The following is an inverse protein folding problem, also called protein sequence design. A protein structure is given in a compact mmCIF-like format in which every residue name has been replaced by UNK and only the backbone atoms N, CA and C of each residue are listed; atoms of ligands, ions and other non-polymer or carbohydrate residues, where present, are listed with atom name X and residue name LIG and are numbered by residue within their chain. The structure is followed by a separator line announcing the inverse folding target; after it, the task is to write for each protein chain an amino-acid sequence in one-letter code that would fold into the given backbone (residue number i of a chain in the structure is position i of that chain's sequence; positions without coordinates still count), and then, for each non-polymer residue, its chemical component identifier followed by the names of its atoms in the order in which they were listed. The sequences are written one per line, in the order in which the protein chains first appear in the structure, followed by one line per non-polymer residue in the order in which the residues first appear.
data_IF_109875849059
#
_entry.id   IF_109875849059
#
_cell.length_a   1.000
_cell.length_b   1.000
_cell.length_c   1.000
_cell.angle_alpha   90.00
_cell.angle_beta   90.00
_cell.angle_gamma   90.00
#
_symmetry.space_group_name_H-M   'P 1'
#
loop_
_entity.id
_entity.type
_entity.pdbx_description
1 polymer ?
#
# COMPACT_ATOMS: atom_id res chain seq x y z
N UNK A 1 4.17 -4.08 -22.92
CA UNK A 1 4.86 -2.80 -23.58
C UNK A 1 6.40 -2.96 -23.15
N UNK A 2 7.20 -3.49 -23.99
CA UNK A 2 8.47 -3.97 -22.87
C UNK A 2 8.92 -2.84 -22.97
N UNK A 3 8.83 -2.21 -22.03
CA UNK A 3 9.25 -1.19 -21.72
C UNK A 3 10.07 -1.91 -20.94
N UNK A 4 11.65 -1.50 -21.77
CA UNK A 4 12.52 -2.04 -20.95
C UNK A 4 13.78 -0.95 -20.91
N UNK A 5 13.60 -0.33 -19.79
CA UNK A 5 15.00 0.48 -19.57
C UNK A 5 16.28 -0.67 -19.54
N UNK A 6 17.14 0.32 -20.33
CA UNK A 6 18.43 -0.72 -20.75
C UNK A 6 19.33 -1.00 -19.64
N UNK A 7 18.94 0.02 -18.52
CA UNK A 7 19.63 -0.22 -17.17
C UNK A 7 19.02 -0.43 -15.99
N UNK A 8 17.81 0.07 -16.18
CA UNK A 8 17.20 0.01 -15.18
C UNK A 8 15.48 -0.55 -15.28
N UNK A 9 14.85 -1.40 -14.88
CA UNK A 9 13.76 -2.21 -14.97
C UNK A 9 13.11 -0.94 -14.31
N UNK A 10 11.61 -0.54 -15.05
CA UNK A 10 10.49 -0.06 -14.41
C UNK A 10 9.50 -0.54 -14.14
N UNK A 11 9.90 -0.68 -12.66
CA UNK A 11 8.51 -1.24 -11.67
C UNK A 11 7.19 -0.35 -11.66
N UNK A 12 6.38 -1.36 -11.68
CA UNK A 12 5.05 0.00 -11.24
C UNK A 12 4.09 -1.23 -9.94
N UNK A 13 3.81 -0.01 -9.58
CA UNK A 13 2.91 -0.69 -8.59
C UNK A 13 1.18 -0.12 -8.64
N UNK A 14 0.58 -0.95 -8.24
CA UNK A 14 -1.16 -1.00 -8.35
C UNK A 14 -1.88 -1.21 -6.99
N UNK A 15 -2.87 -0.45 -6.85
CA UNK A 15 -3.66 -0.39 -5.81
C UNK A 15 -4.83 -1.27 -6.43
N UNK A 16 -5.73 -2.42 -5.52
CA UNK A 16 -6.59 -3.64 -6.43
C UNK A 16 -7.47 -3.72 -5.79
N UNK A 17 -8.43 -4.24 -5.44
CA UNK A 17 -9.71 -4.51 -4.84
C UNK A 17 -9.63 -6.01 -4.39
N UNK A 18 -9.67 -6.63 -3.20
CA UNK A 18 -9.49 -7.54 -3.05
C UNK A 18 -10.34 -8.93 -4.45
N UNK A 19 -11.50 -8.30 -4.82
CA UNK A 19 -12.48 -8.87 -5.84
C UNK A 19 -11.68 -8.93 -6.89
N UNK A 20 -10.93 -8.15 -7.07
CA UNK A 20 -10.22 -8.20 -8.42
C UNK A 20 -8.83 -8.61 -8.52
N UNK A 21 -8.58 -8.80 -7.00
CA UNK A 21 -7.38 -10.02 -7.25
C UNK A 21 -8.17 -11.68 -7.50
N UNK A 22 -9.35 -11.67 -7.35
CA UNK A 22 -9.76 -13.25 -7.58
C UNK A 22 -9.99 -13.26 -8.89
N UNK A 23 -11.06 -11.98 -9.24
CA UNK A 23 -10.95 -12.41 -10.42
C UNK A 23 -9.68 -12.10 -12.24
N UNK A 24 -9.07 -11.20 -11.35
CA UNK A 24 -7.97 -11.05 -12.51
C UNK A 24 -8.12 -9.73 -12.88
N UNK A 25 -8.89 -8.76 -12.15
CA UNK A 25 -9.17 -7.16 -12.79
C UNK A 25 -8.08 -6.42 -12.82
N UNK A 26 -6.91 -6.47 -13.08
CA UNK A 26 -5.56 -5.63 -12.71
C UNK A 26 -4.75 -5.98 -13.83
N UNK A 27 -3.59 -5.55 -13.90
CA UNK A 27 -2.72 -5.89 -14.72
C UNK A 27 -1.54 -6.53 -13.94
N UNK A 28 -1.73 -7.85 -15.05
CA UNK A 28 -0.63 -8.97 -15.19
C UNK A 28 0.97 -8.34 -14.78
N UNK A 29 0.92 -9.06 -13.15
CA UNK A 29 2.49 -8.06 -12.93
C UNK A 29 4.02 -8.98 -13.40
N UNK A 30 3.40 -10.29 -14.52
CA UNK A 30 4.32 -11.03 -14.49
C UNK A 30 4.87 -12.17 -13.96
N UNK A 31 6.19 -13.13 -14.33
CA UNK A 31 6.47 -13.68 -13.16
C UNK A 31 7.15 -13.91 -12.12
N UNK A 32 8.01 -12.52 -12.44
CA UNK A 32 8.93 -11.64 -11.30
C UNK A 32 7.78 -10.46 -10.60
N UNK A 33 7.26 -11.30 -9.63
CA UNK A 33 6.16 -10.17 -8.95
C UNK A 33 5.69 -10.24 -7.99
N UNK A 34 5.12 -9.69 -7.00
CA UNK A 34 4.87 -9.60 -5.66
C UNK A 34 3.74 -9.10 -5.32
N UNK A 35 2.18 -9.60 -4.62
CA UNK A 35 1.12 -9.62 -3.95
C UNK A 35 1.50 -9.45 -2.85
N UNK A 36 1.29 -8.14 -2.43
CA UNK A 36 1.30 -7.70 -0.90
C UNK A 36 -0.63 -7.78 -0.85
N UNK A 37 -1.07 -8.49 0.40
CA UNK A 37 -2.63 -8.68 0.60
C UNK A 37 -2.95 -8.30 2.01
N UNK A 38 -3.15 -7.00 1.90
CA UNK A 38 -4.04 -6.50 3.37
C UNK A 38 -5.48 -6.67 3.22
N UNK A 39 -5.99 -7.49 4.42
CA UNK A 39 -7.51 -8.24 4.88
C UNK A 39 -7.48 -7.34 6.41
N UNK A 40 -8.63 -7.56 6.81
CA UNK A 40 -9.48 -6.74 8.12
C UNK A 40 -8.75 -8.22 8.75
N UNK A 41 -8.60 -8.13 10.01
CA UNK A 41 -7.99 -8.93 10.89
C UNK A 41 -9.74 -10.49 10.87
N UNK A 42 -9.07 -11.84 10.31
CA UNK A 42 -9.48 -12.82 10.41
C UNK A 42 -10.55 -12.49 9.31
N UNK A 43 -10.14 -11.36 8.28
CA UNK A 43 -11.25 -11.25 7.39
C UNK A 43 -11.31 -12.25 5.88
N UNK A 44 -12.48 -12.23 4.99
CA UNK A 44 -11.51 -12.80 3.79
C UNK A 44 -10.34 -12.57 3.37
N UNK A 45 -9.55 -13.63 2.89
CA UNK A 45 -8.62 -13.30 1.91
C UNK A 45 -8.76 -13.82 0.39
N UNK A 46 -8.54 -13.24 -0.41
CA UNK A 46 -8.58 -14.00 -1.95
C UNK A 46 -7.58 -14.41 -2.37
N UNK A 47 -8.00 -15.42 -3.22
CA UNK A 47 -7.17 -16.49 -3.93
C UNK A 47 -6.86 -15.69 -5.44
N UNK A 48 -5.52 -15.85 -5.47
CA UNK A 48 -5.07 -14.45 -6.74
C UNK A 48 -5.68 -15.77 -7.72
N UNK A 49 -6.10 -14.97 -9.06
CA UNK A 49 -6.05 -15.57 -10.42
C UNK A 49 -4.75 -15.63 -10.97
N UNK A 50 -3.76 -14.77 -10.74
CA UNK A 50 -2.07 -14.92 -11.64
C UNK A 50 -1.69 -15.30 -10.77
N UNK A 51 -0.36 -16.24 -11.09
CA UNK A 51 0.48 -16.85 -10.10
C UNK A 51 1.27 -15.52 -10.06
N UNK A 52 1.71 -15.31 -8.26
CA UNK A 52 2.61 -14.09 -8.00
C UNK A 52 4.04 -15.23 -7.72
N UNK A 53 4.87 -14.14 -8.00
CA UNK A 53 6.37 -14.93 -7.39
C UNK A 53 6.46 -15.06 -5.83
N UNK A 54 6.22 -13.93 -5.02
CA UNK A 54 5.79 -13.56 -3.99
C UNK A 54 4.76 -13.49 -3.23
N UNK A 55 3.81 -13.76 -2.25
CA UNK A 55 2.87 -13.67 -1.71
C UNK A 55 3.13 -12.75 0.20
N UNK A 56 2.57 -11.31 -0.01
CA UNK A 56 2.70 -11.32 1.73
C UNK A 56 1.47 -10.66 2.48
N UNK A 57 1.34 -11.35 3.25
CA UNK A 57 -0.51 -11.16 3.89
C UNK A 57 -0.02 -10.11 5.15
N UNK A 58 -1.06 -9.80 5.75
CA UNK A 58 -0.87 -8.74 6.40
C UNK A 58 -2.23 -7.98 6.68
N UNK A 59 -2.56 -8.32 8.27
CA UNK A 59 -4.11 -8.16 8.73
C UNK A 59 -4.24 -6.82 9.56
N UNK A 60 -5.07 -5.74 9.18
CA UNK A 60 -5.23 -4.53 9.41
C UNK A 60 -6.08 -3.73 9.51
N UNK A 61 -7.20 -3.08 10.06
CA UNK A 61 -8.31 -2.22 9.48
C UNK A 61 -8.18 -1.49 8.44
N UNK A 62 -8.55 -0.71 8.33
CA UNK A 62 -8.65 0.50 7.48
C UNK A 62 -9.05 1.41 8.68
N UNK A 63 -8.30 1.80 9.44
CA UNK A 63 -8.11 2.78 10.35
C UNK A 63 -7.25 3.87 10.58
N UNK A 64 -7.79 4.56 10.97
CA UNK A 64 -7.38 6.10 11.36
C UNK A 64 -7.39 6.14 12.56
N UNK A 65 -6.22 7.55 13.06
CA UNK A 65 -6.27 7.45 14.73
C UNK A 65 -8.01 7.85 15.88
N UNK A 66 -8.33 8.61 15.23
CA UNK A 66 -9.96 8.85 15.66
C UNK A 66 -10.79 8.16 15.19
N UNK A 67 -10.98 6.81 14.97
CA UNK A 67 -12.00 6.35 14.46
C UNK A 67 -12.91 5.35 15.84
N UNK A 68 -11.96 4.77 16.83
CA UNK A 68 -12.97 4.34 17.78
C UNK A 68 -12.54 3.11 17.69
N UNK A 69 -11.62 2.45 16.47
CA UNK A 69 -11.76 1.25 16.55
C UNK A 69 -10.41 0.51 17.02
N UNK A 70 -10.22 -0.70 17.70
CA UNK A 70 -9.25 -0.84 18.79
C UNK A 70 -7.80 -0.55 18.35
N UNK A 71 -7.08 -0.32 19.38
CA UNK A 71 -5.29 0.28 18.43
C UNK A 71 -4.87 -0.93 17.94
N UNK A 72 -5.48 -2.61 18.89
CA UNK A 72 -4.62 -3.64 18.58
C UNK A 72 -4.77 -4.26 16.67
N UNK A 73 -6.46 -3.73 16.51
CA UNK A 73 -6.24 -4.05 14.84
C UNK A 73 -5.99 -2.71 14.17
N UNK A 74 -5.19 -1.95 14.33
CA UNK A 74 -4.87 -0.89 13.25
C UNK A 74 -3.67 -1.29 13.20
N UNK A 75 -2.94 -0.67 12.18
CA UNK A 75 -1.57 -0.61 11.70
C UNK A 75 -0.34 -1.05 12.39
N UNK A 76 0.69 -1.50 12.77
CA UNK A 76 1.54 -1.13 13.47
C UNK A 76 2.37 -0.68 13.15
N UNK A 77 3.90 -0.62 13.60
CA UNK A 77 5.24 0.56 13.34
C UNK A 77 5.94 -0.88 12.77
N UNK A 78 5.52 -1.97 13.47
CA UNK A 78 6.45 -3.12 12.98
C UNK A 78 5.71 -3.60 11.60
N UNK A 79 4.56 -3.45 11.26
CA UNK A 79 3.73 -3.82 9.94
C UNK A 79 4.06 -3.11 8.98
N UNK A 80 4.65 -1.48 9.56
CA UNK A 80 4.72 -0.71 8.76
C UNK A 80 6.26 -1.06 8.10
N UNK A 81 6.72 -1.13 9.24
CA UNK A 81 8.63 -1.32 8.92
C UNK A 81 8.63 -3.09 7.61
N UNK A 82 7.95 -4.22 8.10
CA UNK A 82 8.23 -4.69 6.98
C UNK A 82 7.02 -4.53 5.59
N UNK A 83 6.73 -3.72 5.42
CA UNK A 83 5.72 -3.23 4.21
C UNK A 83 6.83 -1.98 3.52
N UNK A 84 8.07 -1.37 4.46
CA UNK A 84 8.50 -0.54 3.72
C UNK A 84 9.85 -1.69 3.46
N UNK A 85 10.07 -2.82 3.71
CA UNK A 85 11.07 -3.57 3.92
C UNK A 85 10.96 -3.96 2.46
N UNK A 86 9.43 -4.64 2.15
CA UNK A 86 9.34 -5.29 0.97
C UNK A 86 9.21 -4.50 -0.47
N UNK A 87 8.68 -2.96 0.02
CA UNK A 87 9.03 -2.23 -0.94
C UNK A 87 10.07 -2.03 -1.64
N UNK A 88 11.23 -1.70 -0.61
CA UNK A 88 12.53 -1.94 -1.14
C UNK A 88 13.38 -3.11 -1.66
N UNK A 89 12.75 -4.42 -1.01
CA UNK A 89 13.06 -5.78 -1.92
C UNK A 89 13.14 -5.83 -3.02
N UNK A 90 11.25 -5.23 -3.62
CA UNK A 90 10.96 -5.44 -5.16
C UNK A 90 11.78 -4.72 -5.35
N UNK A 91 11.75 -3.37 -5.29
CA UNK A 91 12.84 -2.66 -6.56
C UNK A 91 13.97 -3.10 -6.64
N UNK A 92 14.61 -3.78 -5.66
CA UNK A 92 16.09 -3.85 -5.46
C UNK A 92 16.10 -5.68 -6.23
N UNK A 93 15.19 -6.04 -6.36
CA UNK A 93 14.67 -7.41 -7.39
C UNK A 93 14.15 -7.40 -8.70
N UNK A 94 13.72 -6.19 -8.67
CA UNK A 94 13.26 -5.67 -10.23
C UNK A 94 11.83 -6.18 -10.62
N UNK A 95 11.10 -6.11 -9.26
CA UNK A 95 9.48 -7.35 -9.29
C UNK A 95 8.31 -5.68 -9.03
N UNK A 96 7.37 -6.19 -10.02
CA UNK A 96 6.25 -5.42 -10.14
C UNK A 96 5.39 -5.95 -8.84
N UNK A 97 4.68 -4.53 -8.01
CA UNK A 97 4.07 -5.22 -7.11
C UNK A 97 2.39 -4.65 -7.18
N UNK A 98 1.57 -5.58 -6.89
CA UNK A 98 0.45 -5.97 -6.34
C UNK A 98 0.21 -5.73 -4.85
N UNK A 99 -0.82 -4.71 -4.88
CA UNK A 99 -0.87 -4.29 -3.48
C UNK A 99 -2.49 -4.27 -3.40
N UNK A 100 -3.37 -5.20 -2.73
CA UNK A 100 -4.62 -5.31 -2.51
C UNK A 100 -5.32 -5.12 -0.69
N UNK A 101 -6.56 -4.14 -1.13
CA UNK A 101 -7.21 -4.39 0.43
C UNK A 101 -8.44 -4.36 0.60
N UNK A 102 -9.48 -3.95 0.70
CA UNK A 102 -10.76 -4.40 0.68
C UNK A 102 -11.14 -3.86 -0.62
N UNK A 103 -11.53 -2.19 -0.52
CA UNK A 103 -11.84 -1.82 -1.76
C UNK A 103 -10.79 -1.19 -2.61
N UNK A 104 -9.33 -1.30 -2.27
CA UNK A 104 -8.49 -1.03 -3.27
C UNK A 104 -8.21 0.38 -3.29
N UNK A 105 -8.73 1.06 -2.33
CA UNK A 105 -8.72 2.72 -2.57
C UNK A 105 -7.52 3.35 -1.24
N UNK A 106 -7.95 2.64 0.35
CA UNK A 106 -7.24 3.82 1.03
C UNK A 106 -5.79 2.93 1.76
N UNK A 107 -6.32 1.12 2.18
CA UNK A 107 -4.77 0.68 2.45
C UNK A 107 -3.77 0.63 1.82
N UNK A 108 -3.95 -0.09 0.17
CA UNK A 108 -3.58 -0.51 -0.73
C UNK A 108 -3.16 0.86 -1.20
N UNK A 109 -3.89 1.98 -1.33
CA UNK A 109 -3.29 3.09 -1.57
C UNK A 109 -2.58 4.08 -1.20
N UNK A 110 -2.33 3.80 0.44
CA UNK A 110 -1.34 4.47 1.15
C UNK A 110 0.10 3.50 0.38
N UNK A 111 0.14 2.53 0.63
CA UNK A 111 1.02 1.76 0.21
C UNK A 111 1.65 2.10 -1.26
N UNK A 112 0.93 2.17 -2.29
CA UNK A 112 0.91 2.54 -3.25
C UNK A 112 1.43 3.89 -3.23
N UNK A 113 1.23 4.91 -2.71
CA UNK A 113 1.66 6.54 -2.68
C UNK A 113 3.58 6.36 -1.84
N UNK A 114 3.44 5.65 -1.11
CA UNK A 114 4.97 5.41 -0.30
C UNK A 114 6.04 4.56 -1.64
N UNK A 115 4.97 3.67 -2.41
CA UNK A 115 5.84 2.86 -2.96
C UNK A 115 6.64 4.12 -4.52
N UNK A 116 5.40 4.92 -4.76
CA UNK A 116 5.51 5.88 -5.94
C UNK A 116 7.01 6.80 -5.29
N UNK A 117 7.01 7.15 -4.41
CA UNK A 117 8.01 7.91 -3.66
C UNK A 117 9.68 7.44 -3.57
N UNK A 118 9.29 5.73 -3.11
CA UNK A 118 10.27 4.88 -3.09
C UNK A 118 10.82 4.64 -4.89
N UNK A 119 10.51 4.87 -5.76
CA UNK A 119 10.57 4.83 -6.90
C UNK A 119 9.91 4.14 -8.33
N UNK A 120 8.69 3.35 -7.70
CA UNK A 120 7.95 2.51 -8.67
C UNK A 120 6.93 3.74 -9.38
N UNK A 121 6.36 3.35 -10.78
CA UNK A 121 5.47 3.75 -11.34
C UNK A 121 4.09 3.51 -10.80
N UNK A 122 3.59 4.31 -10.20
CA UNK A 122 2.15 3.83 -9.95
C UNK A 122 1.09 4.17 -10.78
N UNK A 123 0.39 2.75 -11.09
CA UNK A 123 -0.67 2.92 -11.94
C UNK A 123 -2.03 3.81 -12.01
N UNK A 124 -1.89 4.36 -12.97
CA UNK A 124 -2.76 5.99 -12.83
C UNK A 124 -4.29 4.75 -12.33
N UNK A 125 -4.95 5.02 -11.35
CA UNK A 125 -6.68 4.75 -10.64
C UNK A 125 -6.95 5.56 -9.40
N UNK A 126 -8.03 5.57 -9.29
CA UNK A 126 -8.32 6.08 -7.87
C UNK A 126 -7.75 5.91 -7.03
N UNK A 127 -7.28 6.60 -5.74
CA UNK A 127 -7.31 5.75 -4.82
C UNK A 127 -6.95 7.21 -3.09
N UNK A 128 -7.08 6.74 -2.97
CA UNK A 128 -7.39 7.97 -1.19
C UNK A 128 -6.42 7.48 0.26
N UNK A 129 -5.07 7.38 0.09
CA UNK A 129 -4.47 7.04 0.85
C UNK A 129 -4.77 7.11 2.77
N UNK A 130 -5.02 5.50 3.42
CA UNK A 130 -5.02 5.54 4.26
C UNK A 130 -3.72 6.61 5.15
N UNK A 131 -4.15 7.82 5.85
CA UNK A 131 -3.34 8.73 6.49
C UNK A 131 -2.23 8.13 7.20
N UNK A 132 -2.91 7.03 8.53
CA UNK A 132 -1.87 6.10 9.64
C UNK A 132 -1.20 5.77 8.82
N UNK A 133 -1.60 4.67 7.67
CA UNK A 133 -0.39 3.94 7.31
C UNK A 133 0.41 4.20 6.45
N UNK A 134 0.13 5.69 5.82
CA UNK A 134 1.46 6.50 4.90
C UNK A 134 2.02 6.61 6.33
N UNK A 135 1.51 7.95 6.96
CA UNK A 135 2.23 8.09 8.34
C UNK A 135 3.58 7.12 8.89
N UNK A 136 3.08 5.76 9.43
CA UNK A 136 4.19 4.90 9.70
C UNK A 136 4.99 4.19 9.04
N UNK A 137 4.64 4.22 7.64
CA UNK A 137 5.81 4.18 6.31
C UNK A 137 6.38 4.91 6.10
N UNK A 138 6.28 6.32 6.20
CA UNK A 138 7.14 7.40 5.99
C UNK A 138 8.15 7.71 7.26
N UNK A 139 7.33 6.80 8.48
CA UNK A 139 8.18 7.49 9.66
C UNK A 139 8.94 6.25 9.72
N UNK A 140 8.92 5.10 9.29
CA UNK A 140 9.73 3.39 9.28
C UNK A 140 10.85 3.94 8.02
N UNK A 141 10.70 4.95 7.18
CA UNK A 141 11.84 5.51 6.36
C UNK A 141 12.68 6.61 7.02
N UNK A 142 12.46 6.88 7.98
CA UNK A 142 13.61 8.07 8.52
C UNK A 142 12.46 9.23 8.10
N UNK A 143 11.62 9.68 7.34
CA UNK A 143 11.22 10.93 6.17
C UNK A 143 10.00 11.75 7.17
N UNK A 144 10.03 12.91 7.27
CA UNK A 144 8.86 13.69 7.95
C UNK A 144 7.80 13.59 7.25
N UNK A 145 6.82 13.24 7.89
CA UNK A 145 5.43 13.42 7.25
C UNK A 145 5.02 15.00 7.22
N UNK A 146 4.32 15.41 5.93
CA UNK A 146 4.12 16.53 6.10
C UNK A 146 2.37 16.53 5.38
N UNK A 147 1.51 16.71 6.70
CA UNK A 147 0.24 16.64 5.78
C UNK A 147 -0.45 17.74 5.03
N UNK A 148 0.51 18.94 4.84
CA UNK A 148 -0.23 20.03 4.02
C UNK A 148 0.41 19.50 2.78
N UNK A 149 1.19 18.80 2.53
CA UNK A 149 1.28 17.99 0.94
C UNK A 149 0.09 17.11 0.66
N UNK A 150 -0.53 16.43 1.42
CA UNK A 150 -1.54 15.38 1.41
C UNK A 150 -2.96 15.90 0.92
N UNK A 151 -3.38 15.60 0.02
CA UNK A 151 -4.43 15.65 -0.79
C UNK A 151 -5.79 15.28 -0.07
N UNK A 152 -5.76 14.66 0.72
CA UNK A 152 -6.79 14.53 1.60
C UNK A 152 -6.73 15.37 2.69
N UNK A 153 -5.66 16.21 2.99
CA UNK A 153 -5.63 17.46 4.55
C UNK A 153 -6.08 18.43 3.98
N UNK A 154 -7.41 18.72 4.51
CA UNK A 154 -8.44 20.13 4.63
C UNK A 154 -8.59 20.13 5.37
N UNK A 155 -9.44 21.24 5.44
CA UNK A 155 -10.18 21.74 6.61
C UNK A 155 -11.09 20.84 7.57
N UNK A 156 -11.41 19.72 6.57
CA UNK A 156 -12.51 18.43 7.27
C UNK A 156 -11.46 17.88 8.25
N UNK A 157 -10.39 17.66 7.38
CA UNK A 157 -9.26 16.84 7.97
C UNK A 157 -8.46 17.42 9.72
N UNK A 158 -8.54 18.95 9.62
CA UNK A 158 -8.07 19.52 10.18
C UNK A 158 -7.80 19.04 11.97
N UNK A 159 -9.11 18.71 11.99
CA UNK A 159 -9.31 18.29 14.10
C UNK A 159 -8.62 16.53 13.41
N UNK A 160 -9.11 16.07 13.14
CA UNK A 160 -8.47 14.61 13.25
C UNK A 160 -7.46 14.54 12.67
N UNK A 161 -6.85 15.41 11.84
CA UNK A 161 -5.03 15.34 11.86
C UNK A 161 -4.53 15.44 13.47
N UNK A 162 -4.98 16.51 14.26
CA UNK A 162 -4.45 16.77 15.49
C UNK A 162 -4.71 15.54 16.53
N UNK A 163 -5.47 14.84 16.16
CA UNK A 163 -5.35 13.49 16.93
C UNK A 163 -4.63 12.42 16.72
N UNK A 164 -3.86 12.52 15.71
CA UNK A 164 -3.34 11.14 15.32
C UNK A 164 -1.94 11.66 16.74
N UNK A 165 -1.62 10.37 16.82
CA UNK A 165 -0.51 9.87 17.86
C UNK A 165 0.76 10.13 17.18
N UNK A 166 1.66 10.55 16.90
CA UNK A 166 3.23 10.49 16.09
C UNK A 166 3.89 10.43 17.03
#
# INVERSE_FOLDING_TARGET
CAIIAPKGFIMWIENVAAADIKTGFHHDAGPNSMLISICDPAGWRPEAKYAFKERHDFEFLDSENADGDPEEAKITREQAQELVRLLQYALDNHMNVVVHCTAGICRSGAVVEIGSMLGFIPVEKYRQPNLRVKHYMMDALGWTYNADADDRHNKDYATWWEGLDF
#
